data_IF_708144723124
#
_entry.id   IF_708144723124
#
_cell.length_a   1.000
_cell.length_b   1.000
_cell.length_c   1.000
_cell.angle_alpha   90.00
_cell.angle_beta   90.00
_cell.angle_gamma   90.00
#
_symmetry.space_group_name_H-M   'P 1'
#
loop_
_entity.id
_entity.type
_entity.pdbx_description
1 polymer ?
#
# COMPACT_ATOMS: atom_id res chain seq x y z
N UNK A 1 0.74 -2.97 -9.58
CA UNK A 1 1.48 -2.77 -8.82
C UNK A 1 0.85 -2.00 -7.57
N UNK A 2 1.36 -1.91 -6.32
CA UNK A 2 0.79 -1.19 -5.36
C UNK A 2 2.38 -0.67 -4.29
N UNK A 3 2.07 -0.07 -3.07
CA UNK A 3 3.41 -0.08 -2.89
C UNK A 3 3.46 0.61 -1.16
N UNK A 4 4.34 0.36 -0.30
CA UNK A 4 4.30 0.76 1.17
C UNK A 4 5.58 1.60 1.50
N UNK A 5 5.66 2.01 2.51
CA UNK A 5 6.49 2.97 3.25
C UNK A 5 6.22 2.60 4.65
N UNK A 6 7.53 2.98 5.58
CA UNK A 6 7.91 3.37 6.60
C UNK A 6 8.56 4.38 7.09
N UNK A 7 8.23 5.13 7.98
CA UNK A 7 9.34 6.60 8.43
C UNK A 7 9.16 6.39 9.96
N UNK A 8 10.40 7.19 10.66
CA UNK A 8 10.54 7.60 12.28
C UNK A 8 9.21 8.53 12.64
N UNK A 9 8.42 9.03 11.94
CA UNK A 9 7.60 9.85 12.41
C UNK A 9 5.87 9.57 11.65
N UNK A 10 4.78 9.52 11.93
CA UNK A 10 3.83 9.61 11.57
C UNK A 10 3.23 9.85 10.31
N UNK A 11 3.76 11.08 10.33
CA UNK A 11 3.56 12.99 9.14
C UNK A 11 5.18 12.91 8.58
N UNK A 12 5.94 12.37 8.43
CA UNK A 12 7.31 12.10 7.68
C UNK A 12 7.62 11.96 6.87
N UNK A 13 6.16 12.00 5.78
CA UNK A 13 6.45 11.37 4.72
C UNK A 13 6.27 9.98 4.24
N UNK A 14 5.37 9.40 4.92
CA UNK A 14 5.28 7.94 4.52
C UNK A 14 4.29 8.51 3.37
N UNK A 15 3.30 8.86 3.18
CA UNK A 15 2.00 9.21 2.37
C UNK A 15 2.93 9.37 0.99
N UNK A 16 3.96 10.87 1.22
CA UNK A 16 4.46 11.11 0.21
C UNK A 16 5.68 10.32 -0.93
N UNK A 17 5.66 9.62 0.24
CA UNK A 17 7.06 8.64 -0.16
C UNK A 17 6.16 7.37 -1.33
N UNK A 18 4.75 7.05 -0.85
CA UNK A 18 3.90 6.16 -1.65
C UNK A 18 3.67 6.77 -2.87
N UNK A 19 3.32 8.36 -2.72
CA UNK A 19 2.66 8.86 -4.08
C UNK A 19 3.80 9.23 -5.06
N UNK A 20 5.30 9.06 -4.73
CA UNK A 20 6.18 9.53 -5.59
C UNK A 20 6.29 8.34 -6.70
N UNK A 21 6.71 7.14 -5.22
CA UNK A 21 6.10 5.87 -6.25
C UNK A 21 5.59 5.22 -6.97
N UNK A 22 4.16 5.76 -6.89
CA UNK A 22 2.99 5.63 -8.40
C UNK A 22 3.68 6.92 -8.96
N UNK A 23 3.76 8.03 -8.84
CA UNK A 23 4.40 8.38 -10.39
C UNK A 23 5.05 7.65 -11.34
N UNK A 24 6.17 7.31 -10.19
CA UNK A 24 7.21 6.60 -11.10
C UNK A 24 6.62 5.24 -12.00
N UNK A 25 5.76 4.48 -11.00
CA UNK A 25 4.88 3.51 -11.90
C UNK A 25 4.04 4.01 -12.89
N UNK A 26 3.08 5.41 -12.97
CA UNK A 26 2.42 6.18 -14.05
C UNK A 26 3.26 5.62 -15.47
N UNK A 27 4.60 6.25 -15.07
CA UNK A 27 5.93 6.26 -15.96
C UNK A 27 5.91 4.89 -16.79
N UNK A 28 5.77 3.90 -16.04
CA UNK A 28 6.12 2.44 -16.47
C UNK A 28 4.79 1.93 -16.96
N UNK A 29 3.61 3.02 -17.09
CA UNK A 29 2.14 2.53 -17.90
C UNK A 29 1.60 0.89 -16.69
N UNK A 30 2.13 1.26 -15.77
CA UNK A 30 1.36 -0.03 -14.66
C UNK A 30 0.02 0.53 -14.12
N UNK A 31 -0.38 -0.27 -14.04
CA UNK A 31 -2.10 -0.15 -13.38
C UNK A 31 -1.81 -0.48 -11.72
N UNK A 32 -1.88 0.90 -11.37
CA UNK A 32 -1.90 1.19 -9.82
C UNK A 32 -3.23 0.39 -9.12
N UNK A 33 -3.12 -0.77 -8.39
CA UNK A 33 -3.89 -1.50 -6.93
C UNK A 33 -3.78 -0.60 -5.75
N UNK A 34 -3.75 0.78 -5.74
CA UNK A 34 -3.84 0.91 -4.24
C UNK A 34 -5.06 0.54 -3.20
N UNK A 35 -4.78 0.01 -1.64
CA UNK A 35 -5.59 -0.88 -0.70
C UNK A 35 -7.01 -0.05 -0.83
N UNK A 36 -6.98 1.33 -0.48
CA UNK A 36 -7.85 2.42 -0.10
C UNK A 36 -8.49 1.83 1.29
N UNK A 37 -9.84 2.03 1.38
CA UNK A 37 -10.61 1.77 2.24
C UNK A 37 -11.46 0.70 2.42
N UNK A 38 -10.70 -0.54 1.26
CA UNK A 38 -11.53 -1.35 1.02
C UNK A 38 -11.90 -2.66 2.01
N UNK A 39 -10.90 -2.51 3.31
CA UNK A 39 -11.33 -3.43 4.72
C UNK A 39 -11.02 -2.49 5.37
N UNK A 40 -11.82 -3.21 6.85
CA UNK A 40 -11.42 -2.39 7.83
C UNK A 40 -10.39 -2.18 8.62
N UNK A 41 -9.21 -3.20 7.85
CA UNK A 41 -7.86 -3.38 8.87
C UNK A 41 -6.94 -2.09 8.02
N UNK A 42 -7.35 -1.65 7.29
CA UNK A 42 -6.87 -0.46 6.67
C UNK A 42 -6.74 1.00 7.52
N UNK A 43 -7.87 0.64 8.75
CA UNK A 43 -7.82 1.89 10.02
C UNK A 43 -7.14 1.14 10.88
N UNK A 44 -7.11 0.10 11.41
CA UNK A 44 -6.25 -0.45 12.22
C UNK A 44 -4.82 -0.17 12.12
N UNK A 45 -4.33 -0.20 10.72
CA UNK A 45 -2.92 0.47 10.25
C UNK A 45 -2.74 2.11 10.10
N UNK A 46 -3.21 2.46 10.65
CA UNK A 46 -3.11 4.17 10.81
C UNK A 46 -3.72 4.79 9.50
N UNK A 47 -4.94 4.09 8.51
CA UNK A 47 -5.65 4.85 7.79
C UNK A 47 -4.91 5.60 6.77
N UNK A 48 -4.00 4.78 6.28
CA UNK A 48 -3.31 5.20 5.19
C UNK A 48 -4.00 4.69 3.47
N UNK A 49 -4.78 5.70 2.86
CA UNK A 49 -5.60 5.08 2.02
C UNK A 49 -4.53 4.51 0.38
N UNK A 50 -3.57 5.67 0.32
CA UNK A 50 -2.52 5.00 -0.86
C UNK A 50 -1.76 3.75 -0.46
N UNK A 51 -1.41 3.65 0.29
CA UNK A 51 -0.38 1.78 0.46
C UNK A 51 -0.07 1.98 2.54
N UNK A 52 -0.61 0.95 2.70
CA UNK A 52 0.27 0.88 3.85
C UNK A 52 1.32 0.79 4.04
N UNK A 53 1.37 2.06 5.82
CA UNK A 53 2.52 3.08 5.90
C UNK A 53 2.55 2.68 7.76
N UNK A 54 3.84 2.46 8.06
CA UNK A 54 4.96 2.36 9.28
C UNK A 54 5.47 3.15 10.28
N UNK A 55 4.74 3.89 11.50
CA UNK A 55 5.90 4.20 12.14
C UNK A 55 6.85 3.39 12.71
N UNK A 56 8.34 3.43 12.54
CA UNK A 56 9.17 2.62 12.88
C UNK A 56 9.93 3.79 14.31
N UNK A 57 10.24 3.32 15.59
CA UNK A 57 10.95 3.85 16.83
C UNK A 57 12.16 3.52 16.35
N UNK A 58 12.86 3.90 17.29
CA UNK A 58 14.74 4.26 17.53
C UNK A 58 15.09 2.88 17.61
N UNK A 59 14.06 2.10 18.24
CA UNK A 59 14.54 0.54 18.46
C UNK A 59 14.58 -0.14 16.92
N UNK A 60 13.45 -0.14 16.43
CA UNK A 60 12.80 -0.58 15.38
C UNK A 60 11.92 -1.26 15.00
N UNK A 61 11.06 -0.92 16.23
CA UNK A 61 9.70 -1.18 16.85
C UNK A 61 8.61 -0.77 15.49
N UNK A 62 7.44 -1.79 15.37
CA UNK A 62 6.52 -1.18 14.22
C UNK A 62 5.56 -0.90 15.66
N UNK A 63 4.79 0.53 15.27
CA UNK A 63 4.36 1.04 16.12
C UNK A 63 2.79 0.94 15.80
N UNK A 64 2.57 0.57 14.90
CA UNK A 64 1.36 0.32 14.36
C UNK A 64 0.93 -1.11 13.25
N UNK A 65 -0.21 -1.85 14.22
CA UNK A 65 -0.07 -3.71 13.35
C UNK A 65 -0.81 -3.48 12.38
N UNK A 66 0.28 -3.45 11.42
CA UNK A 66 0.54 -3.40 10.22
C UNK A 66 0.16 -4.58 9.07
N UNK A 67 0.10 -5.72 9.77
CA UNK A 67 0.23 -6.98 9.32
C UNK A 67 -1.18 -7.82 8.50
N UNK A 68 -2.32 -7.18 9.13
CA UNK A 68 -3.26 -7.83 8.07
C UNK A 68 -3.43 -6.82 6.87
N UNK A 69 -3.33 -5.28 7.16
CA UNK A 69 -3.38 -4.70 6.25
C UNK A 69 -2.24 -4.54 5.11
N UNK A 70 -1.30 -5.19 5.44
CA UNK A 70 0.07 -6.02 4.41
C UNK A 70 -0.49 -6.91 3.90
N UNK A 71 -1.58 -8.14 4.44
CA UNK A 71 -2.07 -8.67 3.34
C UNK A 71 -3.35 -8.29 2.37
N UNK A 72 -3.90 -7.87 3.42
CA UNK A 72 -5.37 -7.22 2.51
C UNK A 72 -4.39 -6.74 1.46
N UNK A 73 -3.59 -5.78 1.33
CA UNK A 73 -3.24 -4.62 0.07
C UNK A 73 -2.61 -5.65 -0.99
N UNK A 74 -1.53 -6.56 -0.39
CA UNK A 74 -0.79 -7.73 -1.32
C UNK A 74 -2.37 -8.54 -1.95
N UNK A 75 -2.97 -9.33 -1.53
CA UNK A 75 -4.18 -9.68 -2.03
C UNK A 75 -5.23 -8.81 -3.22
N UNK A 76 -5.38 -7.94 -2.44
CA UNK A 76 -6.19 -6.86 -3.40
C UNK A 76 -5.45 -6.73 -4.93
N UNK A 77 -3.74 -6.63 -4.73
CA UNK A 77 -2.96 -6.35 -5.80
C UNK A 77 -2.67 -7.70 -7.02
N UNK A 78 -2.92 -8.40 -6.22
CA UNK A 78 -3.19 -9.79 -6.64
C UNK A 78 -4.22 -10.25 -7.79
N UNK A 79 -5.31 -9.92 -6.63
CA UNK A 79 -6.99 -9.89 -7.43
C UNK A 79 -6.73 -9.17 -8.55
N UNK A 80 -6.51 -8.17 -8.41
CA UNK A 80 -6.61 -7.06 -9.69
C UNK A 80 -5.49 -7.25 -10.98
N UNK A 81 -4.80 -7.98 -10.50
CA UNK A 81 -3.76 -8.57 -11.65
C UNK A 81 -4.38 -9.64 -12.07
N UNK A 82 -5.35 -10.57 -11.48
CA UNK A 82 -5.65 -12.07 -11.65
C UNK A 82 -6.92 -11.10 -13.00
N UNK A 83 -7.94 -10.18 -12.82
CA UNK A 83 -9.16 -9.89 -13.47
C UNK A 83 -8.18 -9.33 -15.19
N UNK A 84 -7.18 -8.59 -14.94
CA UNK A 84 -6.63 -7.93 -16.04
C UNK A 84 -6.01 -9.11 -16.92
N UNK A 85 -5.71 -9.71 -16.65
CA UNK A 85 -4.83 -11.38 -17.36
C UNK A 85 -5.85 -12.08 -17.67
N UNK A 86 -7.42 -12.22 -17.24
CA UNK A 86 -8.39 -13.17 -17.60
C UNK A 86 -8.76 -12.11 -18.76
N UNK A 87 -9.33 -11.14 -18.35
CA UNK A 87 -9.53 -9.89 -19.40
C UNK A 87 -8.79 -10.29 -20.59
N UNK A 88 -7.56 -9.92 -20.95
CA UNK A 88 -6.80 -10.42 -21.84
C UNK A 88 -6.73 -11.44 -22.82
N UNK A 89 -7.61 -12.49 -22.12
CA UNK A 89 -7.89 -14.08 -22.88
C UNK A 89 -9.22 -13.94 -23.71
N UNK A 90 -10.24 -13.19 -23.55
CA UNK A 90 -11.36 -13.18 -23.65
C UNK A 90 -11.19 -12.29 -25.28
#
# INVERSE_FOLDING_TARGET
MSAMSSASNPHGGQEATILSIYTTMYHWGAIVAAPGYTDPVTFAAGGNPYGTSVTVDQEGNLKEDVKDAVIHQAKRTVTVAGWVKEGQQG
#
